data_IF_729506076587
#
_entry.id   IF_729506076587
#
_cell.length_a   1.000
_cell.length_b   1.000
_cell.length_c   1.000
_cell.angle_alpha   90.00
_cell.angle_beta   90.00
_cell.angle_gamma   90.00
#
_symmetry.space_group_name_H-M   'P 1'
#
loop_
_entity.id
_entity.type
_entity.pdbx_description
1 polymer ?
#
# COMPACT_ATOMS: atom_id res chain seq x y z
N UNK A 1 -2.89 8.29 13.34
CA UNK A 1 -3.72 8.70 12.31
C UNK A 1 -2.21 9.57 11.76
N UNK A 2 -2.03 10.10 10.66
CA UNK A 2 -1.16 10.81 10.30
C UNK A 2 -0.79 12.02 10.93
N UNK A 3 0.60 12.17 10.74
CA UNK A 3 1.17 13.55 11.16
C UNK A 3 1.06 14.68 9.84
N UNK A 4 1.45 16.37 9.73
CA UNK A 4 0.87 17.15 9.37
C UNK A 4 2.39 17.44 8.98
N UNK A 5 3.69 16.69 9.07
CA UNK A 5 4.36 16.39 8.25
C UNK A 5 4.71 15.68 6.91
N UNK A 6 4.08 14.20 7.38
CA UNK A 6 3.53 13.14 6.43
C UNK A 6 2.32 13.73 5.70
N UNK A 7 1.16 14.27 5.73
CA UNK A 7 0.49 14.90 5.12
C UNK A 7 1.35 16.20 4.07
N UNK A 8 2.08 16.17 4.37
CA UNK A 8 3.31 17.58 3.23
C UNK A 8 3.46 16.89 2.74
N UNK A 9 4.66 15.69 2.92
CA UNK A 9 5.59 14.89 2.35
C UNK A 9 5.15 13.69 1.56
N UNK A 10 3.48 13.54 1.60
CA UNK A 10 2.61 12.87 0.18
C UNK A 10 2.10 13.82 -0.56
N UNK A 11 1.48 15.45 -0.19
CA UNK A 11 1.31 16.28 -1.29
C UNK A 11 2.96 16.40 -2.35
N UNK A 12 3.88 16.91 -1.31
CA UNK A 12 4.98 17.28 -2.18
C UNK A 12 4.80 15.70 -3.09
N UNK A 13 5.29 14.75 -2.79
CA UNK A 13 5.47 13.89 -3.77
C UNK A 13 4.83 13.24 -4.98
N UNK A 14 3.41 13.26 -4.74
CA UNK A 14 1.97 14.26 -5.23
C UNK A 14 2.35 14.73 -6.97
N UNK A 15 3.11 15.87 -6.22
CA UNK A 15 3.59 17.17 -6.99
C UNK A 15 4.75 16.49 -7.88
N UNK A 16 5.69 15.51 -7.11
CA UNK A 16 6.31 15.41 -8.32
C UNK A 16 6.49 14.10 -9.30
N UNK A 17 5.14 13.72 -8.78
CA UNK A 17 4.75 12.41 -9.80
C UNK A 17 5.03 12.85 -11.49
N UNK A 18 5.38 11.59 -12.44
CA UNK A 18 5.76 12.21 -14.00
C UNK A 18 4.97 12.07 -14.43
N UNK A 19 4.67 13.01 -15.29
CA UNK A 19 3.05 13.47 -15.97
C UNK A 19 2.97 12.39 -16.83
N UNK A 20 3.50 11.67 -16.91
CA UNK A 20 3.42 10.45 -18.35
C UNK A 20 2.86 9.04 -17.56
N UNK A 21 2.90 9.10 -16.43
CA UNK A 21 2.77 8.28 -15.23
C UNK A 21 0.84 8.03 -15.03
N UNK A 22 0.39 8.34 -15.25
CA UNK A 22 -0.99 8.95 -14.78
C UNK A 22 -2.07 8.15 -14.88
N UNK A 23 -1.74 6.86 -15.38
CA UNK A 23 -2.55 5.60 -14.67
C UNK A 23 -2.10 5.13 -13.49
N UNK A 24 -0.86 5.02 -13.20
CA UNK A 24 -0.10 4.39 -11.98
C UNK A 24 -0.55 5.55 -10.78
N UNK A 25 -0.48 7.13 -11.12
CA UNK A 25 -1.43 7.70 -10.35
C UNK A 25 -2.64 7.67 -9.56
N UNK A 26 -2.96 7.43 -10.69
CA UNK A 26 -4.75 7.50 -10.50
C UNK A 26 -4.99 5.84 -9.24
N UNK A 27 -4.29 4.59 -10.02
CA UNK A 27 -4.34 3.50 -9.22
C UNK A 27 -3.71 3.97 -7.42
N UNK A 28 -2.75 4.76 -7.76
CA UNK A 28 -2.39 4.84 -5.88
C UNK A 28 -2.90 5.45 -5.31
N UNK A 29 -3.85 6.62 -5.98
CA UNK A 29 -4.58 7.68 -5.26
C UNK A 29 -5.94 6.80 -4.85
N UNK A 30 -6.62 5.81 -5.93
CA UNK A 30 -7.34 4.85 -5.61
C UNK A 30 -7.31 4.20 -4.27
N UNK A 31 -6.44 3.46 -4.29
CA UNK A 31 -5.84 2.42 -2.84
C UNK A 31 -5.79 3.12 -1.86
N UNK A 32 -5.56 4.42 -2.00
CA UNK A 32 -5.00 5.41 -0.96
C UNK A 32 -6.33 5.47 -0.34
N UNK A 33 -7.50 6.15 -1.27
CA UNK A 33 -8.50 5.92 -0.66
C UNK A 33 -9.49 5.36 -0.19
N UNK A 34 -9.67 4.16 -0.71
CA UNK A 34 -9.80 2.59 -0.38
C UNK A 34 -9.85 2.44 1.08
N UNK A 35 -8.33 2.67 1.64
CA UNK A 35 -7.83 2.41 3.19
C UNK A 35 -8.34 3.85 3.88
N UNK A 36 -8.82 4.98 3.35
CA UNK A 36 -8.95 6.05 3.94
C UNK A 36 -10.53 6.03 4.41
N UNK A 37 -11.02 5.25 3.33
CA UNK A 37 -12.80 4.82 3.99
C UNK A 37 -13.03 4.02 4.49
N UNK A 38 -12.43 3.55 5.85
CA UNK A 38 -12.60 2.26 6.61
C UNK A 38 -11.99 2.46 8.12
N UNK A 39 -12.48 3.54 8.49
CA UNK A 39 -12.46 3.91 9.95
C UNK A 39 -13.09 2.29 10.84
N UNK A 40 -11.86 2.24 11.56
CA UNK A 40 -10.87 2.96 12.72
C UNK A 40 -9.74 3.05 11.77
N UNK A 41 -9.73 2.55 10.39
CA UNK A 41 -8.22 3.05 9.50
C UNK A 41 -7.23 3.95 9.82
N UNK A 42 -6.08 4.15 10.76
CA UNK A 42 -5.13 5.08 9.78
C UNK A 42 -4.02 5.07 9.46
N UNK A 43 -3.51 6.07 8.84
CA UNK A 43 -2.38 6.04 7.84
C UNK A 43 -1.28 7.08 8.08
N UNK A 44 0.19 6.03 7.62
CA UNK A 44 1.45 7.23 7.97
C UNK A 44 2.15 6.94 7.01
N UNK A 45 2.82 7.74 6.12
CA UNK A 45 3.65 7.79 4.80
C UNK A 45 4.83 8.46 5.15
N UNK A 46 5.82 7.49 4.95
CA UNK A 46 7.09 7.47 4.93
C UNK A 46 8.04 7.92 3.60
N UNK A 47 8.47 9.15 3.90
CA UNK A 47 9.25 9.49 2.56
C UNK A 47 10.83 8.96 2.50
N UNK A 48 11.13 8.08 1.32
CA UNK A 48 12.58 8.41 1.30
C UNK A 48 13.00 8.55 -0.41
N UNK A 49 13.65 10.25 -0.22
CA UNK A 49 13.38 10.19 -2.39
C UNK A 49 14.52 9.40 -2.64
N UNK A 50 14.46 9.15 -3.96
CA UNK A 50 15.39 8.48 -4.44
C UNK A 50 15.66 6.58 -3.82
N UNK A 51 14.41 6.18 -2.81
CA UNK A 51 14.96 5.07 -2.25
C UNK A 51 13.75 4.54 -2.48
N UNK A 52 12.32 4.64 -2.14
CA UNK A 52 10.89 4.99 -2.20
C UNK A 52 9.96 5.72 -1.06
N UNK A 53 8.15 5.92 -1.76
CA UNK A 53 7.42 6.42 -0.78
C UNK A 53 6.58 5.19 -0.31
N UNK A 54 6.59 5.16 0.89
CA UNK A 54 5.79 3.82 1.50
C UNK A 54 4.48 4.66 2.17
N UNK A 55 3.56 4.51 1.79
CA UNK A 55 1.77 4.63 2.01
C UNK A 55 1.93 3.40 3.21
N UNK A 56 1.62 3.51 4.17
CA UNK A 56 0.62 2.37 5.34
C UNK A 56 -0.02 2.67 5.90
N UNK A 57 -0.93 1.31 6.35
CA UNK A 57 -2.13 1.54 6.73
C UNK A 57 -2.03 0.66 8.05
N UNK A 58 -2.69 0.99 9.32
CA UNK A 58 -3.21 0.27 10.65
C UNK A 58 -4.42 0.10 11.00
N UNK A 59 -4.76 -0.38 11.86
CA UNK A 59 -6.21 0.06 12.67
C UNK A 59 -5.96 0.71 13.79
N UNK A 60 -6.45 1.81 14.43
CA UNK A 60 -6.26 2.53 15.36
C UNK A 60 -7.00 1.93 16.89
N UNK A 61 -7.35 1.05 16.44
CA UNK A 61 -8.55 0.48 17.71
C UNK A 61 -7.80 -0.57 18.46
N UNK A 62 -7.53 -0.18 20.14
CA UNK A 62 -6.56 -0.90 20.93
C UNK A 62 -7.16 -2.19 21.78
N UNK A 63 -8.31 -2.16 20.83
CA UNK A 63 -9.54 -3.76 21.10
C UNK A 63 -8.97 -5.13 20.56
N UNK A 64 -7.48 -4.87 19.59
CA UNK A 64 -6.94 -6.22 18.67
C UNK A 64 -5.71 -5.86 19.75
N UNK A 65 -5.31 -7.38 20.01
CA UNK A 65 -4.11 -7.91 20.49
C UNK A 65 -3.01 -8.08 19.14
N UNK A 66 -3.31 -7.49 18.04
CA UNK A 66 -2.37 -7.55 16.78
C UNK A 66 -1.17 -6.82 17.28
N UNK A 67 -0.04 -7.40 17.13
CA UNK A 67 1.41 -7.30 16.94
C UNK A 67 1.79 -6.95 15.57
N UNK A 68 1.53 -6.82 14.29
CA UNK A 68 1.53 -6.27 13.28
C UNK A 68 1.20 -4.67 13.35
N UNK A 69 2.39 -4.16 12.48
CA UNK A 69 2.17 -2.78 12.48
C UNK A 69 1.18 -2.50 11.35
N UNK A 70 0.81 -2.81 10.48
CA UNK A 70 0.10 -2.44 9.33
C UNK A 70 -0.54 -3.55 8.68
N UNK A 71 -1.70 -3.64 8.57
CA UNK A 71 -2.54 -4.54 7.65
C UNK A 71 -2.35 -4.00 5.66
N UNK A 72 -1.91 -2.45 5.65
CA UNK A 72 -1.62 -2.68 3.77
C UNK A 72 -0.20 -1.79 3.94
N UNK A 73 0.27 -2.44 3.17
CA UNK A 73 1.83 -1.49 2.72
C UNK A 73 2.01 -0.61 1.14
N UNK A 74 1.72 -0.09 0.65
CA UNK A 74 2.23 0.31 -0.83
C UNK A 74 3.49 1.44 -0.38
N UNK A 75 4.89 0.87 -1.77
CA UNK A 75 5.52 1.36 -2.06
C UNK A 75 5.62 1.93 -3.73
N UNK A 76 6.07 3.10 -3.32
CA UNK A 76 5.97 3.73 -5.03
C UNK A 76 7.46 3.48 -4.85
N UNK A 77 8.18 2.84 -5.82
CA UNK A 77 9.69 2.23 -6.26
C UNK A 77 9.86 3.63 -7.71
N UNK A 78 10.54 4.35 -7.39
CA UNK A 78 11.32 5.37 -8.19
C UNK A 78 12.46 4.21 -9.38
N UNK A 79 12.49 4.11 -10.32
CA UNK A 79 13.53 3.71 -10.80
C UNK A 79 14.42 4.82 -11.43
N UNK A 80 15.59 4.90 -11.06
CA UNK A 80 16.65 6.10 -11.80
C UNK A 80 16.94 5.98 -13.52
N UNK A 81 16.54 4.54 -14.12
CA UNK A 81 16.72 4.40 -15.31
C UNK A 81 14.98 4.32 -16.23
N UNK A 82 14.32 4.51 -15.29
CA UNK A 82 12.85 3.56 -15.61
C UNK A 82 11.41 4.18 -15.02
N UNK A 83 10.28 4.00 -15.77
CA UNK A 83 9.09 4.36 -14.86
C UNK A 83 9.37 4.08 -12.99
N UNK A 84 8.30 4.55 -12.55
CA UNK A 84 7.73 4.45 -11.47
C UNK A 84 6.91 3.12 -11.46
N UNK A 85 7.33 2.62 -10.04
CA UNK A 85 6.01 1.36 -9.98
C UNK A 85 5.70 0.95 -8.88
N UNK A 86 4.84 0.53 -8.62
CA UNK A 86 4.08 0.22 -6.97
C UNK A 86 4.31 -1.40 -6.66
N UNK A 87 4.81 -1.52 -5.16
CA UNK A 87 4.88 -2.69 -4.90
C UNK A 87 3.59 -2.71 -3.69
N UNK A 88 2.72 -3.52 -3.54
CA UNK A 88 1.57 -3.34 -2.48
C UNK A 88 1.79 -4.75 -1.97
N UNK A 89 1.84 -4.76 -0.54
CA UNK A 89 2.04 -6.02 0.25
C UNK A 89 1.05 -6.16 1.06
N UNK A 90 0.71 -7.39 1.67
CA UNK A 90 -0.20 -8.00 2.60
C UNK A 90 0.66 -8.80 3.51
N UNK A 91 0.25 -9.23 4.80
CA UNK A 91 0.29 -10.48 5.05
C UNK A 91 -0.57 -11.84 4.81
N UNK A 92 0.47 -12.69 4.62
CA UNK A 92 -0.15 -13.85 3.95
C UNK A 92 -1.53 -15.15 4.21
N UNK A 93 -1.94 -14.50 5.80
CA UNK A 93 -2.97 -15.02 6.12
C UNK A 93 -3.98 -14.07 6.49
N UNK A 94 -3.88 -12.86 5.99
CA UNK A 94 -4.76 -11.80 5.79
C UNK A 94 -5.67 -11.56 5.00
N UNK A 95 -4.97 -12.09 3.86
CA UNK A 95 -5.71 -12.28 2.38
C UNK A 95 -5.73 -13.25 1.77
N UNK A 96 -6.71 -13.40 0.64
CA UNK A 96 -6.84 -14.56 -0.23
C UNK A 96 -5.98 -14.02 -1.60
N UNK A 97 -5.33 -14.86 -1.96
CA UNK A 97 -4.79 -14.94 -3.53
C UNK A 97 -5.67 -15.59 -4.70
N UNK A 98 -6.58 -15.72 -4.86
CA UNK A 98 -7.51 -17.19 -5.46
C UNK A 98 -6.76 -16.90 -7.03
N UNK A 99 -6.52 -16.11 -7.69
CA UNK A 99 -5.82 -16.00 -9.12
C UNK A 99 -4.27 -15.73 -9.00
N UNK A 100 -3.42 -16.15 -8.03
CA UNK A 100 -2.33 -15.94 -7.79
C UNK A 100 -1.21 -15.25 -8.34
N UNK A 101 -2.20 -13.99 -8.43
CA UNK A 101 -1.43 -13.10 -8.91
C UNK A 101 -0.30 -12.48 -7.99
N UNK A 102 -0.66 -12.39 -6.58
CA UNK A 102 0.81 -12.35 -5.75
C UNK A 102 2.17 -13.29 -5.97
N UNK A 103 3.53 -12.07 -5.19
CA UNK A 103 4.52 -12.93 -5.40
C UNK A 103 4.67 -13.06 -3.78
N UNK A 104 5.08 -14.32 -3.75
CA UNK A 104 5.06 -14.82 -2.12
C UNK A 104 6.58 -14.22 -1.81
N UNK A 105 6.86 -13.66 -0.67
CA UNK A 105 7.69 -12.82 0.29
C UNK A 105 7.88 -13.65 1.46
N UNK A 106 8.45 -14.67 1.64
CA UNK A 106 8.83 -15.34 2.86
C UNK A 106 9.69 -14.77 3.98
N UNK A 107 9.17 -14.14 4.86
CA UNK A 107 9.74 -13.19 5.69
C UNK A 107 9.85 -11.73 4.88
N UNK A 108 9.56 -11.36 4.28
CA UNK A 108 9.68 -9.88 3.61
C UNK A 108 8.58 -8.85 4.04
N UNK A 109 7.48 -9.12 4.74
CA UNK A 109 6.61 -7.88 5.50
C UNK A 109 6.96 -8.25 7.07
N UNK A 110 8.20 -7.37 7.65
CA UNK A 110 7.89 -7.02 8.86
C UNK A 110 8.22 -8.42 9.66
N UNK A 111 9.49 -9.55 8.79
CA UNK A 111 9.87 -10.91 9.21
C UNK A 111 8.83 -11.84 9.40
N UNK A 112 7.77 -11.68 8.96
CA UNK A 112 6.97 -12.32 8.14
C UNK A 112 6.55 -12.51 6.58
N UNK A 113 5.46 -13.57 6.83
CA UNK A 113 4.99 -14.14 5.01
C UNK A 113 4.32 -13.38 4.52
N UNK A 114 3.82 -12.80 3.42
CA UNK A 114 3.37 -11.78 2.47
C UNK A 114 2.90 -12.27 1.03
N UNK A 115 2.54 -11.22 0.45
CA UNK A 115 2.17 -11.65 -1.52
C UNK A 115 2.44 -9.69 -0.82
N UNK A 116 3.34 -9.35 -2.35
CA UNK A 116 3.81 -8.37 -3.17
C UNK A 116 3.41 -8.45 -4.20
N UNK A 117 2.06 -7.16 -4.90
CA UNK A 117 1.77 -7.15 -6.09
C UNK A 117 2.52 -5.99 -6.56
N UNK A 118 2.94 -6.29 -7.52
CA UNK A 118 3.91 -5.47 -8.33
C UNK A 118 2.99 -4.78 -9.42
N UNK A 119 2.91 -3.77 -9.96
CA UNK A 119 2.29 -2.28 -10.85
C UNK A 119 3.26 -1.53 -11.65
N UNK A 120 2.37 -1.95 -12.76
CA UNK A 120 3.23 -0.44 -13.63
C UNK A 120 2.27 0.42 -13.79
N UNK A 121 2.90 1.35 -14.84
CA UNK A 121 1.62 2.46 -15.38
C UNK A 121 0.92 1.44 -16.61
N UNK A 122 -0.44 1.84 -16.70
CA UNK A 122 -1.52 1.40 -17.45
C UNK A 122 -2.01 -0.02 -17.25
N UNK A 123 -1.85 -0.71 -16.32
CA UNK A 123 -2.17 -1.66 -15.39
C UNK A 123 -3.68 -1.06 -15.23
N UNK A 124 -4.70 -1.69 -15.42
CA UNK A 124 -6.25 -1.52 -15.30
C UNK A 124 -6.68 -2.49 -14.77
N UNK A 125 -6.40 -3.87 -14.46
CA UNK A 125 -6.98 -5.26 -13.59
C UNK A 125 -6.54 -4.99 -12.35
N UNK A 126 -5.27 -5.37 -11.96
CA UNK A 126 -4.65 -4.78 -10.44
C UNK A 126 -5.49 -3.71 -9.56
N UNK A 127 -5.79 -2.43 -10.11
CA UNK A 127 -6.14 -1.55 -8.92
C UNK A 127 -7.45 -2.14 -8.43
N UNK A 128 -8.18 -3.17 -9.17
CA UNK A 128 -9.74 -3.38 -8.57
C UNK A 128 -9.12 -4.99 -7.77
N UNK A 129 -8.50 -5.73 -8.03
CA UNK A 129 -7.82 -6.70 -7.23
C UNK A 129 -7.48 -6.48 -6.14
N UNK A 130 -6.97 -5.74 -5.95
CA UNK A 130 -6.02 -4.96 -4.91
C UNK A 130 -7.07 -4.38 -3.87
N UNK A 131 -7.91 -3.67 -4.30
CA UNK A 131 -8.80 -3.08 -3.47
C UNK A 131 -10.13 -4.49 -2.53
N UNK A 132 -10.02 -5.52 -3.41
CA UNK A 132 -10.44 -6.50 -2.35
C UNK A 132 -9.48 -7.14 -1.67
N UNK A 133 -8.16 -6.65 -2.10
CA UNK A 133 -7.08 -7.44 -1.00
C UNK A 133 -7.06 -6.43 0.38
N UNK A 134 -7.37 -5.17 0.04
CA UNK A 134 -7.44 -4.39 1.11
C UNK A 134 -8.94 -4.43 1.73
N UNK A 135 -9.78 -4.77 1.17
CA UNK A 135 -11.12 -5.10 2.46
C UNK A 135 -10.81 -6.12 3.49
N UNK A 136 -10.21 -7.25 2.29
CA UNK A 136 -10.05 -8.57 3.27
C UNK A 136 -8.91 -8.32 4.68
N UNK A 137 -7.62 -7.44 3.97
CA UNK A 137 -6.57 -7.42 5.48
C UNK A 137 -7.15 -6.46 6.13
N UNK A 138 -7.85 -5.52 6.43
CA UNK A 138 -8.55 -4.83 6.97
C UNK A 138 -9.69 -5.30 7.95
N UNK A 139 -10.25 -6.35 7.30
CA UNK A 139 -11.07 -7.27 8.02
C UNK A 139 -10.99 -8.07 8.84
N UNK A 140 -9.55 -8.44 8.30
CA UNK A 140 -8.46 -9.50 9.72
C UNK A 140 -7.57 -8.77 10.54
N UNK A 141 -7.63 -7.68 9.98
CA UNK A 141 -6.82 -6.26 11.63
C UNK A 141 -7.91 -5.85 12.46
N UNK A 142 -9.17 -5.85 11.98
CA UNK A 142 -9.96 -5.61 13.05
C UNK A 142 -11.18 -6.44 14.09
N UNK A 143 -10.27 -7.57 13.69
CA UNK A 143 -11.06 -9.28 14.55
C UNK A 143 -10.16 -8.79 15.73
#
# INVERSE_FOLDING_TARGET
>A
MATEKEQKDLDAFLSSWPEDQSDLKRAYLELIETVKSKPPAAWSFVSRPGISYSFRAQTSDSKTDRKRPVFFLMDVIPDPEGPFWLSVCFYEDEITDPDGKGNAIPNGLFQEAGYCFDMDDGDRETPAYLKQRIDEAYAAAIQ
#
